data_IF_280671691186
#
_entry.id   IF_280671691186
#
_cell.length_a   1.000
_cell.length_b   1.000
_cell.length_c   1.000
_cell.angle_alpha   90.00
_cell.angle_beta   90.00
_cell.angle_gamma   90.00
#
_symmetry.space_group_name_H-M   'P 1'
#
loop_
_entity.id
_entity.type
_entity.pdbx_description
1 polymer ?
#
# COMPACT_ATOMS: atom_id res chain seq x y z
N UNK A 1 -12.78 7.36 -5.40
CA UNK A 1 -11.84 6.32 -5.35
C UNK A 1 -11.47 4.74 -5.09
N UNK A 2 -11.01 3.78 -6.27
CA UNK A 2 -10.67 2.12 -6.01
C UNK A 2 -9.26 2.27 -5.98
N UNK A 3 -8.50 1.28 -5.47
CA UNK A 3 -7.28 1.21 -5.57
C UNK A 3 -7.06 -0.47 -5.97
N UNK A 4 -6.42 -1.04 -6.53
CA UNK A 4 -6.40 -2.39 -6.83
C UNK A 4 -4.51 -2.68 -6.49
N UNK A 5 -4.47 -3.54 -5.62
CA UNK A 5 -2.90 -3.84 -5.49
C UNK A 5 -3.09 -5.19 -6.05
N UNK A 6 -1.74 -5.97 -6.75
CA UNK A 6 -1.70 -7.36 -6.84
C UNK A 6 0.06 -7.29 -6.89
N UNK A 7 0.46 -8.50 -6.19
CA UNK A 7 1.81 -9.21 -6.39
C UNK A 7 1.84 -10.23 -6.38
N UNK A 8 2.83 -11.04 -6.89
CA UNK A 8 3.22 -12.25 -6.92
C UNK A 8 4.62 -12.81 -5.98
N UNK A 9 4.34 -12.97 -4.71
CA UNK A 9 5.51 -13.25 -3.99
C UNK A 9 4.91 -14.83 -3.32
N UNK A 10 5.61 -15.86 -3.16
CA UNK A 10 5.40 -16.78 -2.68
C UNK A 10 5.47 -16.78 -1.13
N UNK A 11 4.76 -17.17 -0.52
CA UNK A 11 5.03 -17.31 1.64
C UNK A 11 4.49 -18.52 1.78
N UNK A 12 5.38 -18.35 2.98
CA UNK A 12 5.14 -20.13 3.58
C UNK A 12 3.63 -20.34 4.23
N UNK A 13 3.09 -21.14 4.86
CA UNK A 13 2.04 -21.49 5.38
C UNK A 13 1.94 -20.58 6.98
N UNK A 14 0.97 -19.94 7.18
CA UNK A 14 1.19 -19.04 7.85
C UNK A 14 1.11 -17.56 7.86
N UNK A 15 2.29 -17.57 6.73
CA UNK A 15 2.54 -16.09 6.97
C UNK A 15 1.61 -15.46 5.65
N UNK A 16 1.19 -13.84 5.64
CA UNK A 16 0.97 -13.41 5.17
C UNK A 16 1.18 -11.98 4.48
N UNK A 17 0.48 -11.80 3.38
CA UNK A 17 1.11 -10.52 3.03
C UNK A 17 0.34 -9.35 3.09
N UNK A 18 0.46 -8.42 3.39
CA UNK A 18 0.09 -6.71 3.45
C UNK A 18 0.78 -5.47 2.90
N UNK A 19 0.22 -4.83 2.15
CA UNK A 19 0.06 -3.52 2.18
C UNK A 19 -0.24 -2.70 2.96
N UNK A 20 1.03 -1.41 3.07
CA UNK A 20 0.64 -0.32 4.28
C UNK A 20 0.90 0.88 3.37
N UNK A 21 0.14 1.53 3.88
CA UNK A 21 -0.51 2.83 2.82
C UNK A 21 0.12 4.27 3.71
N UNK A 22 0.96 4.97 3.72
CA UNK A 22 1.28 6.40 4.27
C UNK A 22 0.78 7.86 3.11
N UNK A 23 0.42 8.50 4.26
CA UNK A 23 0.74 9.94 3.53
C UNK A 23 1.16 10.92 4.82
N UNK A 24 0.59 12.28 4.67
CA UNK A 24 0.32 13.11 5.18
C UNK A 24 -0.83 13.79 4.48
N UNK A 25 -1.35 14.96 5.82
CA UNK A 25 -2.77 16.02 5.60
C UNK A 25 -1.60 17.49 5.25
N UNK A 26 -2.07 18.08 4.33
CA UNK A 26 -1.25 19.28 4.13
C UNK A 26 -1.07 20.24 5.72
N UNK A 27 -1.74 19.71 6.67
CA UNK A 27 -1.48 20.07 8.06
C UNK A 27 -0.13 20.03 8.46
N UNK A 28 0.58 18.91 8.06
CA UNK A 28 1.45 18.05 8.02
C UNK A 28 1.15 16.61 9.48
N UNK A 29 -0.22 16.39 9.68
CA UNK A 29 -0.70 15.52 10.13
C UNK A 29 -0.46 14.22 9.26
N UNK A 30 0.54 12.88 9.53
CA UNK A 30 -0.01 11.65 9.27
C UNK A 30 -0.77 11.08 9.52
N UNK A 31 -1.33 9.58 7.98
CA UNK A 31 -1.65 8.90 8.39
C UNK A 31 -1.25 7.49 8.04
N UNK A 32 -2.01 5.89 8.56
CA UNK A 32 -1.59 5.43 7.55
C UNK A 32 -2.89 3.83 8.07
N UNK A 33 -2.17 3.15 6.99
CA UNK A 33 -3.22 1.58 7.11
C UNK A 33 -2.07 0.43 7.06
N UNK A 34 -2.35 -0.59 7.42
CA UNK A 34 -2.05 -1.71 7.51
C UNK A 34 -3.39 -2.75 6.92
N UNK A 35 -3.06 -3.25 5.76
CA UNK A 35 -4.13 -3.77 5.09
C UNK A 35 -3.64 -5.12 4.61
N UNK A 36 -4.30 -5.94 5.10
CA UNK A 36 -4.16 -7.70 4.69
C UNK A 36 -4.31 -7.97 3.34
N UNK A 37 -3.82 -8.68 2.71
CA UNK A 37 -3.98 -8.93 1.07
C UNK A 37 -4.73 -10.42 0.92
N UNK A 38 -5.48 -10.93 0.14
CA UNK A 38 -6.21 -12.66 -0.23
C UNK A 38 -5.18 -13.14 -1.30
N UNK A 39 -5.27 -14.41 -0.87
CA UNK A 39 -4.59 -15.03 -1.84
C UNK A 39 -5.15 -16.62 -1.87
N UNK A 40 -5.02 -17.14 -3.36
CA UNK A 40 -6.01 -18.47 -3.30
C UNK A 40 -4.90 -19.51 -2.99
N UNK A 41 -3.59 -19.04 -3.60
CA UNK A 41 -2.41 -20.06 -3.90
C UNK A 41 -1.50 -19.95 -2.91
N UNK A 42 -1.35 -18.98 -2.08
CA UNK A 42 -0.15 -18.44 -1.71
C UNK A 42 1.19 -17.26 -2.30
N UNK A 43 0.61 -17.25 -3.29
CA UNK A 43 1.70 -16.75 -4.47
C UNK A 43 1.41 -15.40 -5.21
N UNK A 44 -0.41 -15.41 -5.39
CA UNK A 44 -0.66 -14.21 -6.39
C UNK A 44 -1.59 -13.62 -5.24
N UNK A 45 -1.21 -12.49 -4.91
CA UNK A 45 -1.79 -11.64 -3.68
C UNK A 45 -2.45 -10.45 -4.05
N UNK A 46 -4.27 -10.18 -3.82
CA UNK A 46 -4.33 -8.88 -3.90
C UNK A 46 -5.58 -8.44 -3.22
N UNK A 47 -5.46 -7.05 -3.62
CA UNK A 47 -6.77 -5.76 -2.71
C UNK A 47 -7.17 -4.96 -3.34
N UNK A 48 -8.34 -5.11 -3.18
CA UNK A 48 -9.09 -3.90 -3.72
C UNK A 48 -9.24 -3.12 -2.20
N UNK A 49 -9.43 -1.57 -1.94
CA UNK A 49 -9.75 -0.85 -1.27
C UNK A 49 -10.17 0.66 -1.56
N UNK A 50 -10.89 1.11 -1.16
CA UNK A 50 -11.48 2.22 -0.63
C UNK A 50 -11.51 3.14 0.02
N UNK A 51 -10.26 2.72 0.96
CA UNK A 51 -9.40 3.72 2.62
C UNK A 51 -9.79 5.26 2.10
N UNK A 52 -8.56 5.03 1.43
CA UNK A 52 -8.21 6.57 0.82
C UNK A 52 -9.37 7.84 0.43
N UNK A 53 -10.45 7.33 0.24
CA UNK A 53 -11.27 8.00 -0.11
C UNK A 53 -11.81 8.76 1.01
N UNK A 54 -12.25 8.42 2.34
CA UNK A 54 -12.27 9.07 3.44
C UNK A 54 -11.11 10.26 3.40
N UNK A 55 -10.39 10.82 2.84
CA UNK A 55 -9.02 11.82 2.94
C UNK A 55 -9.43 13.02 2.08
N UNK A 56 -10.31 12.46 1.24
CA UNK A 56 -11.47 13.50 0.51
C UNK A 56 -12.62 13.98 1.24
N UNK A 57 -13.16 13.36 1.36
CA UNK A 57 -14.54 13.32 1.94
C UNK A 57 -14.22 14.45 3.34
N UNK A 58 -12.96 14.64 4.22
CA UNK A 58 -13.03 14.71 5.51
C UNK A 58 -12.79 15.74 4.97
N UNK A 59 -12.55 16.79 3.93
CA UNK A 59 -12.59 18.37 4.20
C UNK A 59 -13.95 19.29 3.98
N UNK A 60 -13.53 20.31 4.16
CA UNK A 60 -14.48 21.28 3.81
C UNK A 60 -15.54 21.04 2.01
N UNK A 61 -16.79 21.37 2.43
CA UNK A 61 -17.64 21.29 1.39
C UNK A 61 -16.82 22.35 0.19
N UNK A 62 -17.15 22.11 -1.03
CA UNK A 62 -16.35 22.48 -2.04
C UNK A 62 -15.24 21.80 -2.06
N UNK A 63 -14.71 20.70 -1.97
CA UNK A 63 -13.46 19.92 -2.13
C UNK A 63 -13.79 19.94 -3.28
N UNK A 64 -12.63 20.05 -4.21
CA UNK A 64 -12.93 19.59 -5.91
C UNK A 64 -12.64 18.38 -6.40
N UNK A 65 -13.20 17.83 -7.16
CA UNK A 65 -12.66 16.37 -7.98
C UNK A 65 -11.42 16.73 -8.42
N UNK A 66 -10.27 17.67 -8.62
CA UNK A 66 -9.39 17.73 -8.85
C UNK A 66 -8.12 18.11 -8.01
N UNK A 67 -8.92 17.73 -7.10
CA UNK A 67 -7.65 17.22 -5.27
C UNK A 67 -7.28 16.65 -5.67
N UNK A 68 -5.58 16.47 -5.53
CA UNK A 68 -4.76 14.99 -5.50
C UNK A 68 -4.26 14.96 -3.87
N UNK A 69 -4.44 13.79 -3.73
CA UNK A 69 -3.43 12.90 -3.02
C UNK A 69 -2.30 12.12 -3.15
N UNK A 70 -1.35 12.52 -2.43
CA UNK A 70 0.05 11.84 -2.83
C UNK A 70 0.39 11.00 -1.03
N UNK A 71 0.67 10.10 -1.86
CA UNK A 71 1.18 8.72 -0.58
C UNK A 71 1.98 7.74 -0.99
N UNK A 72 2.35 7.00 -0.18
CA UNK A 72 3.07 6.13 -0.51
C UNK A 72 2.86 4.82 -0.05
N UNK A 73 3.68 3.50 -0.88
CA UNK A 73 2.98 2.27 -0.01
C UNK A 73 3.82 1.18 -0.20
N UNK A 74 4.16 0.28 0.21
CA UNK A 74 4.85 -0.53 0.46
C UNK A 74 4.55 -2.07 0.93
N UNK A 75 4.90 -3.12 0.59
CA UNK A 75 4.45 -4.67 1.13
C UNK A 75 5.26 -5.40 2.07
N UNK A 76 4.48 -6.01 2.99
CA UNK A 76 5.44 -6.33 4.25
C UNK A 76 4.79 -8.03 4.47
N UNK A 77 5.65 -8.82 4.63
CA UNK A 77 4.97 -10.08 5.04
C UNK A 77 4.88 -10.03 6.70
N UNK A 78 3.86 -10.53 7.73
CA UNK A 78 3.44 -10.64 8.75
C UNK A 78 3.05 -11.96 8.87
N UNK A 79 3.40 -12.48 10.28
CA UNK A 79 2.77 -13.80 10.84
C UNK A 79 0.96 -13.62 11.20
N UNK A 80 0.71 -15.13 12.07
CA UNK A 80 -1.22 -14.16 12.13
C UNK A 80 -1.22 -14.16 13.78
N UNK A 81 0.36 -13.35 14.24
CA UNK A 81 -0.03 -12.18 15.56
C UNK A 81 0.22 -11.16 15.26
N UNK A 82 0.48 -10.81 13.99
CA UNK A 82 0.75 -9.24 13.28
C UNK A 82 2.15 -9.02 13.11
N UNK A 83 3.25 -9.82 13.75
CA UNK A 83 4.41 -9.81 13.47
C UNK A 83 5.07 -9.80 12.37
N UNK A 84 5.97 -8.21 12.11
CA UNK A 84 6.48 -8.17 10.69
C UNK A 84 7.77 -9.31 10.43
N UNK A 85 7.57 -9.98 9.75
CA UNK A 85 9.14 -11.29 9.28
C UNK A 85 9.64 -10.61 8.08
N UNK A 86 9.10 -10.02 6.77
CA UNK A 86 10.22 -9.30 6.30
C UNK A 86 9.09 -8.31 5.51
N UNK A 87 10.18 -7.34 5.34
CA UNK A 87 9.53 -5.78 4.79
C UNK A 87 10.26 -6.44 3.15
N UNK A 88 9.59 -6.05 2.18
CA UNK A 88 10.59 -5.23 1.18
C UNK A 88 11.20 -3.94 1.17
N UNK A 89 12.17 -3.71 0.35
CA UNK A 89 13.58 -2.32 -0.05
C UNK A 89 12.49 -1.28 -0.20
N UNK A 90 12.72 -0.49 0.55
CA UNK A 90 11.89 0.58 0.89
C UNK A 90 12.47 2.23 0.76
N UNK A 91 13.86 1.69 0.62
CA UNK A 91 15.00 2.80 0.57
C UNK A 91 14.35 4.00 -0.78
N UNK A 92 13.73 3.17 -1.43
CA UNK A 92 13.33 3.71 -2.83
C UNK A 92 11.79 3.76 -2.45
N UNK A 93 11.05 4.28 -1.82
CA UNK A 93 9.54 4.46 -2.10
C UNK A 93 8.82 4.39 -2.83
N UNK A 94 7.39 3.35 -2.85
CA UNK A 94 6.35 3.55 -4.11
C UNK A 94 5.64 4.36 -3.93
N UNK A 95 5.11 5.78 -4.43
CA UNK A 95 4.66 6.76 -4.59
C UNK A 95 3.67 7.03 -5.79
N UNK A 96 2.38 7.23 -5.06
CA UNK A 96 1.74 7.24 -6.38
C UNK A 96 1.11 8.76 -5.90
N UNK A 97 0.12 9.63 -6.96
CA UNK A 97 -0.28 10.69 -6.93
C UNK A 97 -1.78 10.58 -7.54
N UNK A 98 -3.07 10.39 -6.80
CA UNK A 98 -4.34 10.56 -7.27
C UNK A 98 -5.49 11.50 -7.33
N UNK A 99 -6.48 11.61 -7.97
CA UNK A 99 -7.55 12.20 -7.54
C UNK A 99 -8.81 11.66 -7.11
N UNK A 100 -9.67 12.36 -6.67
CA UNK A 100 -11.15 11.35 -5.60
C UNK A 100 -11.87 10.72 -6.79
N UNK A 101 -11.64 10.81 -7.93
CA UNK A 101 -12.47 10.03 -8.82
C UNK A 101 -11.56 8.79 -9.56
N UNK A 102 -9.92 8.65 -9.26
CA UNK A 102 -9.13 7.84 -9.62
C UNK A 102 -9.94 6.39 -9.65
N UNK A 103 -9.32 5.37 -10.59
CA UNK A 103 -9.21 3.82 -10.39
C UNK A 103 -7.90 3.51 -10.73
N UNK A 104 -7.62 2.69 -9.81
CA UNK A 104 -5.65 2.73 -9.80
C UNK A 104 -5.26 0.89 -9.96
N UNK A 105 -4.98 0.52 -10.74
CA UNK A 105 -4.10 -0.61 -10.55
C UNK A 105 -2.92 -0.65 -10.38
N UNK A 106 -1.88 -1.66 -9.34
CA UNK A 106 -0.61 -1.83 -9.05
C UNK A 106 -0.54 -2.73 -9.30
N UNK A 107 0.07 -3.50 -10.36
CA UNK A 107 0.90 -4.93 -10.35
C UNK A 107 2.49 -4.84 -10.15
N UNK A 108 2.65 -4.89 -8.91
CA UNK A 108 3.99 -5.16 -8.28
C UNK A 108 4.91 -6.54 -8.04
N UNK A 109 6.06 -6.52 -8.24
CA UNK A 109 6.94 -7.49 -7.95
C UNK A 109 7.20 -7.18 -6.67
N UNK A 110 7.70 -8.04 -5.36
CA UNK A 110 8.81 -7.73 -4.20
C UNK A 110 9.82 -7.41 -5.22
N UNK A 111 10.51 -6.10 -3.94
CA UNK A 111 11.59 -5.42 -4.33
C UNK A 111 12.50 -6.12 -2.91
N UNK A 112 13.76 -6.98 -3.22
CA UNK A 112 14.78 -7.19 -2.21
C UNK A 112 15.35 -6.19 -2.58
N UNK A 113 16.48 -6.58 -1.01
CA UNK A 113 17.53 -5.23 -0.81
C UNK A 113 18.87 -5.96 -1.62
N UNK A 114 18.98 -5.08 -2.72
CA UNK A 114 20.26 -5.18 -3.85
C UNK A 114 21.68 -5.65 -2.97
N UNK A 115 22.10 -6.26 -3.14
CA UNK A 115 23.08 -7.18 -3.10
C UNK A 115 24.31 -6.22 -2.67
N UNK A 116 24.28 -5.25 -3.47
CA UNK A 116 25.24 -4.39 -3.56
C UNK A 116 25.34 -3.50 -2.27
N UNK A 117 24.05 -3.20 -1.89
CA UNK A 117 23.63 -2.82 -0.50
C UNK A 117 24.69 -3.01 0.59
N UNK A 118 24.65 -4.17 0.66
CA UNK A 118 25.81 -4.89 1.44
C UNK A 118 27.51 -4.63 1.80
N UNK A 119 27.86 -3.66 0.11
CA UNK A 119 29.05 -4.07 0.12
C UNK A 119 30.07 -2.15 0.97
#
# INVERSE_FOLDING_TARGET
MTLFFQIEYTVRPGELLHVLLSGSYPDGQQWSYNLPMTTADGQHWSLATTVLSQHFRSRRAGRQKTDMLSFGYHYQVEDAEGRVLRREWTVVARRCECRADSRLRFADRWRDVPVTAHL
#
